data_IF_134391124154
#
_entry.id   IF_134391124154
#
_cell.length_a   1.000
_cell.length_b   1.000
_cell.length_c   1.000
_cell.angle_alpha   90.00
_cell.angle_beta   90.00
_cell.angle_gamma   90.00
#
_symmetry.space_group_name_H-M   'P 1'
#
loop_
_entity.id
_entity.type
_entity.pdbx_description
1 polymer ?
#
# COMPACT_ATOMS: atom_id res chain seq x y z
N UNK A 1 14.39 91.84 -19.21
CA UNK A 1 14.83 91.69 -20.12
C UNK A 1 14.25 90.87 -20.66
N UNK A 2 12.81 90.62 -21.30
CA UNK A 2 11.76 89.48 -21.34
C UNK A 2 12.17 88.83 -22.75
N UNK A 3 11.56 87.97 -23.11
CA UNK A 3 11.09 87.40 -24.63
C UNK A 3 11.95 86.11 -25.24
N UNK A 4 11.27 84.87 -24.81
CA UNK A 4 10.79 84.27 -25.62
C UNK A 4 10.27 82.62 -25.04
N UNK A 5 8.80 82.71 -25.28
CA UNK A 5 7.82 81.25 -24.75
C UNK A 5 7.61 80.66 -26.38
N UNK A 6 8.37 79.38 -26.61
CA UNK A 6 7.85 78.27 -27.08
C UNK A 6 7.32 76.81 -26.44
N UNK A 7 6.60 76.67 -26.58
CA UNK A 7 5.65 75.13 -26.31
C UNK A 7 6.92 73.89 -26.52
N UNK A 8 6.75 73.05 -25.87
CA UNK A 8 7.31 71.84 -25.51
C UNK A 8 5.95 70.85 -25.36
N UNK A 9 5.16 70.03 -26.38
CA UNK A 9 3.93 69.34 -25.65
C UNK A 9 4.83 68.13 -25.23
N UNK A 10 4.04 67.26 -24.50
CA UNK A 10 4.63 65.46 -24.52
C UNK A 10 5.03 65.13 -25.09
N UNK A 11 5.80 63.87 -23.76
CA UNK A 11 6.02 62.79 -24.09
C UNK A 11 5.72 61.81 -22.85
N UNK A 12 4.61 61.46 -22.55
CA UNK A 12 4.49 60.25 -21.33
C UNK A 12 4.95 59.33 -22.20
N UNK A 13 6.24 58.86 -21.23
CA UNK A 13 6.55 57.42 -21.89
C UNK A 13 5.88 56.72 -20.73
N UNK A 14 4.71 55.99 -22.23
CA UNK A 14 3.90 54.72 -21.94
C UNK A 14 4.72 53.88 -21.42
N UNK A 15 5.07 52.96 -20.44
CA UNK A 15 5.27 52.01 -20.14
C UNK A 15 4.21 51.31 -21.08
N UNK A 16 4.71 50.43 -21.87
CA UNK A 16 3.70 49.55 -22.56
C UNK A 16 3.32 47.98 -22.00
N UNK A 17 2.06 48.13 -21.00
CA UNK A 17 2.11 46.80 -20.71
C UNK A 17 1.34 45.92 -21.77
N UNK A 18 1.47 44.60 -21.62
CA UNK A 18 1.35 43.53 -22.26
C UNK A 18 0.51 43.68 -22.90
N UNK A 19 0.20 42.91 -24.89
CA UNK A 19 -0.85 43.26 -25.40
C UNK A 19 -1.80 42.19 -25.11
N UNK A 20 -3.26 42.51 -25.48
CA UNK A 20 -4.20 41.85 -25.31
C UNK A 20 -3.74 40.47 -25.94
N UNK A 21 -3.44 40.15 -27.43
CA UNK A 21 -3.56 38.84 -27.96
C UNK A 21 -2.14 38.00 -26.89
N UNK A 22 -0.92 38.61 -26.37
CA UNK A 22 -0.11 37.86 -25.16
C UNK A 22 -0.85 37.32 -24.22
N UNK A 23 -1.62 38.38 -23.44
CA UNK A 23 -2.80 37.75 -22.10
C UNK A 23 -3.80 37.01 -22.84
N UNK A 24 -4.06 36.67 -23.67
CA UNK A 24 -5.42 35.48 -24.38
C UNK A 24 -4.50 34.71 -24.79
N UNK A 25 -3.34 34.76 -25.05
CA UNK A 25 -2.59 32.99 -25.48
C UNK A 25 -2.10 32.60 -24.42
N UNK A 26 -1.58 33.17 -22.86
CA UNK A 26 -1.05 32.85 -21.36
C UNK A 26 -1.87 32.33 -20.86
N UNK A 27 -3.45 33.11 -21.09
CA UNK A 27 -4.67 32.47 -20.15
C UNK A 27 -5.15 30.79 -21.01
N UNK A 28 -5.35 30.93 -22.45
CA UNK A 28 -5.39 30.10 -22.87
C UNK A 28 -4.30 28.63 -22.57
N UNK A 29 -2.82 28.73 -22.45
CA UNK A 29 -2.52 28.15 -22.32
C UNK A 29 -2.16 27.63 -20.76
N UNK A 30 -2.96 28.84 -19.89
CA UNK A 30 -2.75 28.28 -18.87
C UNK A 30 -4.30 27.43 -18.52
N UNK A 31 -5.12 27.43 -18.60
CA UNK A 31 -6.48 26.73 -18.94
C UNK A 31 -5.87 25.29 -19.41
N UNK A 32 -4.71 25.29 -20.55
CA UNK A 32 -4.72 23.73 -20.67
C UNK A 32 -4.16 22.77 -20.12
N UNK A 33 -2.58 23.45 -19.38
CA UNK A 33 -2.16 22.95 -18.56
C UNK A 33 -2.63 22.61 -17.66
N UNK A 34 -3.84 23.17 -16.86
CA UNK A 34 -4.78 23.02 -15.69
C UNK A 34 -5.70 21.94 -15.98
N UNK A 35 -6.25 21.70 -17.21
CA UNK A 35 -6.96 20.17 -17.82
C UNK A 35 -6.18 19.21 -18.21
N UNK A 36 -5.12 19.12 -18.45
CA UNK A 36 -4.20 18.33 -18.96
C UNK A 36 -3.60 17.77 -17.27
N UNK A 37 -3.05 18.46 -16.30
CA UNK A 37 -3.13 17.97 -14.95
C UNK A 37 -3.95 17.23 -14.03
N UNK A 38 -5.32 17.89 -14.46
CA UNK A 38 -6.57 16.93 -14.34
C UNK A 38 -6.47 15.85 -14.88
N UNK A 39 -6.30 15.40 -16.10
CA UNK A 39 -6.45 14.55 -16.74
C UNK A 39 -5.03 13.51 -15.77
N UNK A 40 -4.20 13.82 -16.02
CA UNK A 40 -2.97 13.03 -15.24
C UNK A 40 -3.40 12.64 -13.58
N UNK A 41 -3.95 13.70 -12.60
CA UNK A 41 -4.23 13.02 -11.69
C UNK A 41 -5.31 11.97 -11.61
N UNK A 42 -6.49 12.57 -12.68
CA UNK A 42 -7.28 11.37 -13.09
C UNK A 42 -7.34 9.81 -13.39
N UNK A 43 -6.04 9.78 -14.41
CA UNK A 43 -5.41 8.45 -14.69
C UNK A 43 -4.49 8.07 -13.18
N UNK A 44 -4.01 8.98 -12.57
CA UNK A 44 -3.40 8.17 -11.52
C UNK A 44 -4.06 7.63 -10.53
N UNK A 45 -5.28 7.99 -10.35
CA UNK A 45 -5.90 8.04 -9.10
C UNK A 45 -6.72 6.37 -9.68
N UNK A 46 -7.12 6.33 -11.34
CA UNK A 46 -7.59 5.03 -11.29
C UNK A 46 -6.05 3.95 -11.85
N UNK A 47 -4.99 4.39 -11.72
CA UNK A 47 -4.14 3.35 -12.06
C UNK A 47 -3.93 2.37 -10.79
N UNK A 48 -4.44 0.90 -11.47
CA UNK A 48 -4.18 -0.23 -10.49
C UNK A 48 -2.81 -1.00 -10.71
N UNK A 49 -2.15 -1.09 -9.64
CA UNK A 49 -0.59 -1.39 -9.31
C UNK A 49 -0.68 -3.29 -9.76
N UNK A 50 -0.16 -3.35 -10.99
CA UNK A 50 -0.24 -5.12 -11.03
C UNK A 50 0.24 -5.88 -10.50
N UNK A 51 -0.56 -6.61 -9.82
CA UNK A 51 0.22 -7.78 -8.69
C UNK A 51 1.53 -8.40 -8.99
N UNK A 52 1.69 -8.89 -10.47
CA UNK A 52 3.08 -9.00 -11.02
C UNK A 52 4.35 -7.90 -10.63
N UNK A 53 3.93 -7.10 -10.51
CA UNK A 53 5.12 -6.21 -10.26
C UNK A 53 5.64 -5.87 -8.68
N UNK A 54 4.61 -5.99 -8.21
CA UNK A 54 4.60 -6.45 -6.21
C UNK A 54 5.67 -7.50 -6.09
N UNK A 55 5.03 -8.97 -6.90
CA UNK A 55 5.80 -10.42 -6.53
C UNK A 55 7.21 -9.90 -7.26
N UNK A 56 7.34 -9.27 -8.40
CA UNK A 56 8.68 -9.12 -9.09
C UNK A 56 9.89 -8.16 -8.43
N UNK A 57 8.94 -8.00 -7.09
CA UNK A 57 9.95 -6.45 -6.36
C UNK A 57 10.27 -7.69 -5.12
N UNK A 58 9.61 -8.37 -4.69
CA UNK A 58 9.85 -9.48 -3.38
C UNK A 58 10.64 -10.60 -4.23
N UNK A 59 10.97 -10.52 -5.76
CA UNK A 59 11.77 -12.07 -6.09
C UNK A 59 12.77 -12.30 -5.23
N UNK A 60 13.69 -12.00 -4.65
CA UNK A 60 14.92 -11.85 -3.48
C UNK A 60 14.53 -13.17 -2.69
N UNK A 61 13.43 -12.89 -2.07
CA UNK A 61 12.51 -13.17 -0.69
C UNK A 61 11.70 -14.50 -0.77
N UNK A 62 11.88 -15.17 -2.38
CA UNK A 62 10.70 -15.86 -2.51
C UNK A 62 10.93 -17.38 -1.88
N UNK A 63 12.06 -18.01 -1.56
CA UNK A 63 12.69 -18.92 -0.50
C UNK A 63 11.67 -18.83 0.33
N UNK A 64 11.60 -17.74 1.14
CA UNK A 64 10.82 -17.80 2.30
C UNK A 64 9.09 -18.07 2.37
N UNK A 65 8.34 -17.68 0.75
CA UNK A 65 6.95 -17.83 0.97
C UNK A 65 6.81 -19.30 0.97
N UNK A 66 7.67 -20.20 0.50
CA UNK A 66 7.33 -21.91 0.56
C UNK A 66 6.90 -22.43 2.13
N UNK A 67 7.94 -22.23 3.41
CA UNK A 67 7.20 -22.73 4.85
C UNK A 67 5.98 -21.59 5.23
N UNK A 68 6.32 -20.21 4.95
CA UNK A 68 5.11 -19.55 5.28
C UNK A 68 4.05 -20.23 4.98
N UNK A 69 3.83 -20.06 3.36
CA UNK A 69 2.53 -20.65 2.66
C UNK A 69 2.33 -22.42 3.61
N UNK A 70 3.17 -23.03 3.45
CA UNK A 70 2.93 -24.78 4.09
C UNK A 70 2.59 -24.44 5.99
N UNK A 71 2.86 -23.38 6.46
CA UNK A 71 2.66 -23.49 7.70
C UNK A 71 1.00 -22.84 7.79
N UNK A 72 0.51 -21.64 6.84
CA UNK A 72 -0.37 -21.82 6.77
C UNK A 72 -1.68 -22.41 6.30
N UNK A 73 -0.99 -23.24 5.34
CA UNK A 73 -2.21 -24.48 5.30
C UNK A 73 -2.39 -25.34 6.42
N UNK A 74 -0.98 -25.92 7.31
CA UNK A 74 -1.57 -26.35 8.29
C UNK A 74 -2.21 -25.83 9.23
N UNK A 75 -2.34 -24.17 9.68
CA UNK A 75 -2.88 -23.57 10.56
C UNK A 75 -4.20 -23.62 10.39
N UNK A 76 -4.31 -22.90 8.69
CA UNK A 76 -6.21 -23.28 7.99
C UNK A 76 -6.64 -24.50 8.18
N UNK A 77 -6.12 -25.29 8.53
CA UNK A 77 -6.89 -26.80 8.66
C UNK A 77 -7.20 -27.00 10.20
N UNK A 78 -6.14 -26.36 11.37
CA UNK A 78 -6.99 -26.10 12.95
C UNK A 78 -8.26 -26.35 12.76
N UNK A 79 -9.20 -25.10 12.08
CA UNK A 79 -10.63 -25.04 12.78
C UNK A 79 -11.43 -26.00 12.51
N UNK A 80 -11.44 -26.86 10.80
CA UNK A 80 -12.13 -27.84 10.47
C UNK A 80 -11.68 -29.33 11.27
N UNK A 81 -10.41 -29.34 12.30
CA UNK A 81 -10.18 -30.21 12.84
C UNK A 81 -10.51 -30.49 14.51
N UNK A 82 -10.60 -29.10 14.76
CA UNK A 82 -11.57 -28.69 15.84
C UNK A 82 -13.06 -28.75 16.52
N UNK A 83 -13.26 -28.36 15.22
CA UNK A 83 -14.53 -28.83 15.04
C UNK A 83 -15.26 -30.53 15.14
N UNK A 84 -14.13 -31.04 14.22
CA UNK A 84 -14.58 -32.96 14.25
C UNK A 84 -14.02 -33.04 15.48
N UNK A 85 -13.42 -32.83 16.97
CA UNK A 85 -12.45 -32.96 18.21
C UNK A 85 -13.84 -32.79 18.94
N UNK A 86 -14.36 -31.65 18.48
CA UNK A 86 -15.64 -30.88 19.66
C UNK A 86 -16.70 -31.58 19.42
N UNK A 87 -17.29 -32.31 17.78
CA UNK A 87 -18.47 -33.19 17.91
C UNK A 87 -18.03 -34.89 18.57
N UNK A 88 -16.84 -35.47 18.67
CA UNK A 88 -16.43 -36.74 19.03
C UNK A 88 -16.31 -36.77 20.55
N UNK A 89 -15.52 -35.01 21.26
CA UNK A 89 -15.79 -35.04 23.02
C UNK A 89 -17.42 -34.59 23.10
N UNK A 90 -18.09 -34.02 22.67
CA UNK A 90 -19.44 -34.69 22.78
C UNK A 90 -19.96 -35.87 22.39
N UNK A 91 -20.08 -36.38 21.57
CA UNK A 91 -20.26 -38.03 21.34
C UNK A 91 -20.31 -38.83 22.52
N UNK A 92 -18.65 -38.54 23.24
CA UNK A 92 -18.04 -39.37 24.64
C UNK A 92 -18.63 -39.09 25.57
N UNK A 93 -19.30 -38.35 25.64
CA UNK A 93 -20.03 -37.71 26.64
C UNK A 93 -21.14 -38.01 27.32
N UNK A 94 -21.85 -38.21 25.95
CA UNK A 94 -23.23 -39.11 25.58
C UNK A 94 -23.31 -40.04 26.04
N UNK A 95 -22.32 -41.37 25.90
CA UNK A 95 -22.33 -42.72 26.65
C UNK A 95 -22.99 -43.06 27.48
N UNK A 96 -23.75 -43.63 27.63
CA UNK A 96 -24.30 -44.18 29.12
C UNK A 96 -23.36 -44.93 30.06
N UNK A 97 -22.74 -45.64 29.18
CA UNK A 97 -21.37 -45.87 30.67
C UNK A 97 -20.37 -44.93 30.84
N UNK A 98 -19.95 -44.90 32.17
CA UNK A 98 -19.06 -44.22 32.37
C UNK A 98 -17.37 -44.28 32.25
N UNK A 99 -17.35 -45.66 32.23
CA UNK A 99 -15.72 -46.17 31.56
C UNK A 99 -15.62 -45.93 30.73
N UNK A 100 -16.66 -46.23 29.85
CA UNK A 100 -16.28 -45.98 28.41
C UNK A 100 -16.60 -44.24 27.65
N UNK A 101 -17.23 -43.38 29.01
CA UNK A 101 -17.12 -41.91 28.43
C UNK A 101 -15.60 -42.01 29.11
N UNK A 102 -14.76 -42.17 29.98
CA UNK A 102 -13.61 -41.70 30.00
C UNK A 102 -12.83 -42.29 29.39
N UNK A 103 -12.94 -43.11 28.40
CA UNK A 103 -11.96 -43.59 27.56
C UNK A 103 -12.11 -42.46 26.62
N UNK A 104 -13.12 -42.06 26.34
CA UNK A 104 -13.71 -42.11 24.63
C UNK A 104 -13.13 -40.27 25.30
N UNK A 105 -13.67 -39.53 26.38
CA UNK A 105 -12.51 -38.21 26.48
C UNK A 105 -10.94 -38.63 26.41
N UNK A 106 -10.73 -39.48 27.09
CA UNK A 106 -8.92 -39.39 27.13
C UNK A 106 -8.33 -38.97 25.70
N UNK A 107 -8.98 -39.88 24.99
CA UNK A 107 -8.70 -40.03 23.75
C UNK A 107 -8.82 -38.56 22.79
N UNK A 108 -10.06 -38.06 23.15
CA UNK A 108 -10.42 -36.61 22.60
C UNK A 108 -9.06 -35.35 23.05
N UNK A 109 -9.29 -35.91 24.40
CA UNK A 109 -8.51 -35.04 25.18
C UNK A 109 -6.40 -35.01 24.10
N UNK A 110 -6.28 -36.06 23.96
CA UNK A 110 -4.90 -36.63 23.56
C UNK A 110 -4.58 -35.84 22.31
N UNK A 111 -6.12 -35.62 21.21
CA UNK A 111 -5.89 -35.13 20.05
C UNK A 111 -6.10 -33.29 19.96
N UNK A 112 -6.79 -32.92 21.61
CA UNK A 112 -6.25 -31.53 21.34
C UNK A 112 -5.35 -30.83 21.65
N UNK A 113 -4.07 -31.95 22.71
CA UNK A 113 -2.87 -32.05 22.75
C UNK A 113 -2.07 -31.82 21.63
N UNK A 114 -2.07 -32.75 20.57
CA UNK A 114 -1.62 -32.77 19.14
C UNK A 114 -1.82 -31.60 18.29
N UNK A 115 -3.19 -31.18 18.47
CA UNK A 115 -3.65 -30.27 17.58
C UNK A 115 -2.79 -29.14 18.23
N UNK A 116 -2.84 -28.63 19.51
CA UNK A 116 -2.44 -27.20 20.16
C UNK A 116 -0.74 -27.27 19.77
N UNK A 117 0.02 -28.63 19.95
CA UNK A 117 1.52 -28.36 19.35
C UNK A 117 1.52 -28.22 17.42
N UNK A 118 0.09 -28.62 17.04
CA UNK A 118 0.86 -28.40 15.80
C UNK A 118 0.17 -26.86 15.21
N UNK A 119 -0.92 -26.53 16.31
CA UNK A 119 -1.43 -25.08 16.31
C UNK A 119 -0.06 -23.88 16.50
N UNK A 120 0.79 -24.58 17.33
CA UNK A 120 1.73 -23.36 18.04
C UNK A 120 2.70 -23.09 16.66
N UNK A 121 3.11 -24.79 16.25
CA UNK A 121 4.42 -24.74 14.75
C UNK A 121 4.10 -23.97 14.00
N UNK A 122 2.37 -24.38 13.42
CA UNK A 122 1.81 -23.73 11.84
C UNK A 122 1.97 -22.20 12.30
N UNK A 123 1.03 -21.18 13.59
CA UNK A 123 0.82 -20.22 13.18
C UNK A 123 2.55 -19.75 13.39
N UNK A 124 3.34 -19.57 14.41
CA UNK A 124 4.65 -19.55 14.50
C UNK A 124 5.67 -19.19 13.24
N UNK A 125 5.33 -20.46 12.54
CA UNK A 125 5.58 -20.65 10.82
C UNK A 125 5.35 -18.97 10.04
N UNK A 126 3.41 -19.15 9.70
CA UNK A 126 2.98 -18.69 9.22
C UNK A 126 3.49 -17.37 9.92
N UNK A 127 3.11 -16.96 10.66
CA UNK A 127 2.59 -15.44 11.04
C UNK A 127 4.34 -14.74 10.92
N UNK A 128 5.51 -15.37 11.60
CA UNK A 128 7.04 -15.13 11.13
C UNK A 128 7.16 -15.04 10.33
N UNK A 129 6.96 -15.87 9.06
CA UNK A 129 7.64 -16.06 7.79
C UNK A 129 6.87 -14.63 7.24
N UNK A 130 5.51 -14.72 6.78
CA UNK A 130 5.11 -13.27 6.36
C UNK A 130 5.18 -12.24 7.15
N UNK A 131 5.65 -12.31 8.17
CA UNK A 131 6.20 -11.11 8.90
C UNK A 131 7.66 -10.12 8.80
N UNK A 132 8.48 -11.23 8.16
CA UNK A 132 9.69 -11.03 7.77
C UNK A 132 9.43 -10.89 6.38
N UNK A 133 8.94 -11.62 5.40
CA UNK A 133 8.93 -11.17 4.13
C UNK A 133 8.27 -9.60 4.00
N UNK A 134 7.15 -9.70 4.67
CA UNK A 134 6.74 -8.08 4.89
C UNK A 134 7.77 -7.23 5.09
N UNK A 135 8.25 -7.24 6.11
CA UNK A 135 9.55 -6.45 6.78
C UNK A 135 10.34 -6.06 5.35
N UNK A 136 10.92 -7.03 5.00
CA UNK A 136 12.02 -6.98 3.87
C UNK A 136 11.31 -6.00 2.55
N UNK A 137 10.30 -6.64 2.03
CA UNK A 137 9.56 -6.19 1.09
C UNK A 137 9.45 -4.24 1.20
N UNK A 138 8.59 -3.87 2.43
CA UNK A 138 8.81 -2.92 2.57
C UNK A 138 9.80 -2.06 3.08
N UNK A 139 10.87 -2.62 3.42
CA UNK A 139 12.19 -1.74 3.71
C UNK A 139 12.64 -1.62 2.11
N UNK A 140 12.09 -2.23 1.32
CA UNK A 140 12.81 -2.56 -0.30
C UNK A 140 12.27 -1.51 -1.00
N UNK A 141 11.04 -1.51 -1.04
CA UNK A 141 10.17 -0.29 -1.59
C UNK A 141 9.96 0.98 -1.24
N UNK A 142 10.45 1.18 0.71
CA UNK A 142 10.66 2.59 0.90
C UNK A 142 12.37 3.18 0.73
N UNK A 143 13.34 2.32 0.58
CA UNK A 143 14.16 2.87 -0.15
C UNK A 143 14.65 2.84 -1.39
N UNK A 144 13.93 2.13 -2.38
CA UNK A 144 13.56 2.68 -3.58
C UNK A 144 12.82 4.08 -3.76
N UNK A 145 11.69 4.00 -3.26
CA UNK A 145 10.67 5.32 -3.22
C UNK A 145 11.91 6.54 -2.81
N UNK A 146 12.66 6.49 -1.78
CA UNK A 146 13.75 7.48 -1.11
C UNK A 146 14.53 7.85 -2.55
N UNK A 147 15.02 6.80 -2.78
CA UNK A 147 16.11 7.00 -4.09
C UNK A 147 15.11 7.70 -5.01
N UNK A 148 14.16 7.72 -5.43
CA UNK A 148 13.61 8.15 -6.80
C UNK A 148 13.20 9.44 -6.24
N UNK A 149 12.65 9.73 -5.18
CA UNK A 149 12.14 11.04 -4.67
C UNK A 149 13.14 12.32 -4.67
N UNK A 150 14.75 11.95 -4.55
CA UNK A 150 16.08 12.60 -4.13
C UNK A 150 16.33 12.83 -5.69
N UNK A 151 16.10 12.11 -6.43
CA UNK A 151 16.20 12.18 -7.81
C UNK A 151 15.53 13.28 -8.40
N UNK A 152 14.09 13.85 -7.95
CA UNK A 152 13.13 14.74 -8.52
C UNK A 152 13.66 16.22 -8.70
N UNK A 153 13.02 16.83 -9.56
CA UNK A 153 13.52 18.37 -10.05
C UNK A 153 13.17 18.98 -9.14
N UNK A 154 13.87 20.24 -8.63
CA UNK A 154 13.36 21.37 -7.97
C UNK A 154 11.77 21.84 -7.90
N UNK A 155 11.30 21.51 -9.68
CA UNK A 155 9.70 22.00 -10.15
C UNK A 155 9.17 20.70 -9.70
N UNK A 156 8.91 19.56 -9.01
CA UNK A 156 8.45 18.72 -8.67
C UNK A 156 7.87 19.18 -6.97
N UNK A 157 8.70 19.51 -6.38
CA UNK A 157 8.56 20.11 -4.83
C UNK A 157 7.78 21.43 -4.75
N UNK A 158 8.17 22.40 -5.97
CA UNK A 158 7.51 23.34 -5.70
C UNK A 158 5.70 23.59 -6.50
N UNK A 159 5.12 22.43 -6.13
CA UNK A 159 3.79 21.84 -6.01
C UNK A 159 3.17 21.96 -4.92
N UNK A 160 2.02 22.52 -4.99
CA UNK A 160 1.31 22.65 -3.53
C UNK A 160 0.99 20.91 -2.86
N UNK A 161 0.83 20.43 -3.92
CA UNK A 161 0.39 18.87 -3.88
C UNK A 161 1.15 18.04 -3.05
N UNK A 162 2.65 18.61 -3.60
CA UNK A 162 4.06 17.89 -2.92
C UNK A 162 4.89 18.62 -2.29
N UNK A 163 4.46 19.76 -1.68
CA UNK A 163 5.18 20.60 -0.99
C UNK A 163 4.69 20.19 1.00
N UNK A 164 6.00 19.97 1.49
CA UNK A 164 5.97 19.05 3.03
C UNK A 164 5.06 20.52 3.52
#
# INVERSE_FOLDING_TARGET
MDIYSSNVSSSVSSHGGPQAGEQSKLVETRTEKEIERERIDAIAKAYKVPWRRIFALSKPECGFYMPALLGAAVFGSVMPFEGFLLARSMRAFYKPDPDDMMDGVRLASIGYVILGISTLFGAFTQMGGFAFIGEHLTKRVRTLCFAKFLEQDMAFFDDSKHSP
#
